data_IF_158071417237
#
_entry.id   IF_158071417237
#
_cell.length_a   1.000
_cell.length_b   1.000
_cell.length_c   1.000
_cell.angle_alpha   90.00
_cell.angle_beta   90.00
_cell.angle_gamma   90.00
#
_symmetry.space_group_name_H-M   'P 1'
#
loop_
_entity.id
_entity.type
_entity.pdbx_description
1 polymer ?
#
# COMPACT_ATOMS: atom_id res chain seq x y z
N UNK A 1 11.09 -74.89 31.76
CA UNK A 1 11.40 -73.41 32.71
C UNK A 1 11.35 -72.77 31.37
N UNK A 2 10.53 -72.11 31.72
CA UNK A 2 9.89 -70.30 30.89
C UNK A 2 11.45 -69.73 30.50
N UNK A 3 11.18 -69.30 29.45
CA UNK A 3 12.14 -68.30 28.48
C UNK A 3 11.82 -67.25 28.54
N UNK A 4 11.81 -66.63 29.73
CA UNK A 4 11.63 -64.79 30.36
C UNK A 4 12.54 -64.25 30.51
N UNK A 5 12.82 -64.07 28.47
CA UNK A 5 13.32 -62.53 27.77
C UNK A 5 12.81 -61.27 28.19
N UNK A 6 13.53 -60.66 29.30
CA UNK A 6 12.81 -59.32 29.30
C UNK A 6 12.33 -58.38 28.16
N UNK A 7 11.23 -57.60 28.01
CA UNK A 7 11.23 -56.67 26.92
C UNK A 7 12.33 -55.28 26.69
N UNK A 8 12.94 -55.04 25.15
CA UNK A 8 13.70 -54.17 25.09
C UNK A 8 13.11 -52.60 25.37
N UNK A 9 12.90 -52.19 26.82
CA UNK A 9 13.05 -51.00 26.62
C UNK A 9 13.99 -50.76 27.97
N UNK A 10 15.03 -49.50 27.19
CA UNK A 10 15.90 -48.85 27.94
C UNK A 10 16.56 -48.76 29.59
N UNK A 11 17.04 -50.54 29.33
CA UNK A 11 18.07 -50.53 30.53
C UNK A 11 19.86 -50.32 29.93
N UNK A 12 19.93 -49.43 30.63
CA UNK A 12 21.57 -49.33 30.13
C UNK A 12 22.42 -50.30 30.43
N UNK A 13 22.68 -50.83 29.29
CA UNK A 13 22.84 -51.75 28.44
C UNK A 13 25.04 -52.22 29.58
N UNK A 14 25.39 -51.11 29.23
CA UNK A 14 26.66 -50.83 29.85
C UNK A 14 26.65 -51.06 31.90
N UNK A 15 25.81 -50.54 32.30
CA UNK A 15 25.89 -51.31 33.24
C UNK A 15 25.37 -53.15 33.77
N UNK A 16 24.73 -53.82 32.99
CA UNK A 16 24.74 -55.38 33.11
C UNK A 16 25.87 -55.74 32.33
N UNK A 17 26.24 -55.16 31.12
CA UNK A 17 27.99 -55.64 31.11
C UNK A 17 28.78 -55.57 31.57
N UNK A 18 29.22 -54.22 32.51
CA UNK A 18 30.29 -53.96 33.46
C UNK A 18 30.61 -54.74 34.34
N UNK A 19 29.64 -56.29 34.70
CA UNK A 19 29.48 -57.09 36.11
C UNK A 19 30.17 -58.07 35.27
N UNK A 20 30.39 -58.40 33.88
CA UNK A 20 29.63 -59.63 33.18
C UNK A 20 31.51 -59.61 33.04
N UNK A 21 32.23 -61.10 32.98
CA UNK A 21 33.91 -61.25 32.75
C UNK A 21 33.85 -61.04 31.50
N UNK A 22 35.20 -60.54 30.81
CA UNK A 22 35.37 -59.85 29.69
C UNK A 22 35.57 -60.83 28.44
N UNK A 23 35.47 -62.27 28.90
CA UNK A 23 35.14 -63.32 28.27
C UNK A 23 33.58 -63.50 27.44
N UNK A 24 33.00 -63.51 28.90
CA UNK A 24 31.30 -63.30 27.64
C UNK A 24 30.90 -61.90 26.84
N UNK A 25 31.47 -61.09 27.34
CA UNK A 25 31.51 -59.77 26.60
C UNK A 25 32.24 -59.55 24.73
N UNK A 26 33.47 -60.52 24.84
CA UNK A 26 33.83 -60.86 23.87
C UNK A 26 33.41 -61.84 22.91
N UNK A 27 33.01 -62.95 23.70
CA UNK A 27 32.10 -64.42 23.13
C UNK A 27 30.52 -63.63 22.35
N UNK A 28 30.08 -62.96 23.03
CA UNK A 28 28.90 -62.30 22.47
C UNK A 28 29.27 -61.50 21.39
N UNK A 29 30.25 -60.69 21.84
CA UNK A 29 30.80 -59.71 20.01
C UNK A 29 31.30 -60.36 19.19
N UNK A 30 31.96 -61.39 18.87
CA UNK A 30 32.34 -62.27 18.29
C UNK A 30 31.39 -62.83 17.64
N UNK A 31 30.42 -63.15 18.50
CA UNK A 31 28.74 -63.89 17.52
C UNK A 31 27.98 -63.47 16.82
N UNK A 32 28.11 -62.34 17.47
CA UNK A 32 26.85 -61.05 16.66
C UNK A 32 27.82 -60.33 15.42
N UNK A 33 28.78 -60.43 15.53
CA UNK A 33 30.22 -59.87 14.47
C UNK A 33 30.14 -61.15 13.22
N UNK A 34 29.97 -62.27 13.60
CA UNK A 34 29.81 -63.60 12.80
C UNK A 34 28.53 -63.70 11.98
N UNK A 35 27.83 -63.41 12.81
CA UNK A 35 26.05 -63.64 12.29
C UNK A 35 25.24 -62.68 11.46
N UNK A 36 25.90 -61.29 11.41
CA UNK A 36 25.07 -59.98 11.45
C UNK A 36 26.12 -59.50 10.44
N UNK A 37 24.99 -58.96 8.76
CA UNK A 37 25.79 -58.14 8.19
C UNK A 37 25.34 -56.57 9.09
N UNK A 38 26.09 -56.91 9.87
CA UNK A 38 25.66 -54.96 11.19
C UNK A 38 26.46 -53.91 10.60
N UNK A 39 26.04 -53.45 9.84
CA UNK A 39 26.67 -52.11 9.50
C UNK A 39 27.29 -52.00 11.08
N UNK A 40 28.91 -50.96 11.13
CA UNK A 40 29.26 -51.30 12.27
C UNK A 40 28.55 -50.07 13.07
N UNK A 41 27.91 -49.60 12.67
CA UNK A 41 27.07 -48.24 12.86
C UNK A 41 26.07 -48.59 14.28
N UNK A 42 25.79 -49.51 14.01
CA UNK A 42 24.39 -50.52 15.15
C UNK A 42 25.43 -50.86 16.70
N UNK A 43 26.50 -51.57 16.29
CA UNK A 43 27.70 -52.08 17.27
C UNK A 43 28.27 -50.88 17.89
N UNK A 44 28.49 -49.51 16.79
CA UNK A 44 29.16 -48.32 17.53
C UNK A 44 28.07 -47.49 18.31
N UNK A 45 26.97 -47.67 18.44
CA UNK A 45 25.87 -46.73 19.56
C UNK A 45 26.02 -47.46 20.38
N UNK A 46 26.46 -48.60 20.88
CA UNK A 46 25.97 -49.19 22.15
C UNK A 46 26.85 -49.74 22.78
N UNK A 47 27.94 -49.73 22.28
CA UNK A 47 29.22 -49.74 22.98
C UNK A 47 30.15 -48.51 23.07
N UNK A 48 31.00 -48.04 23.83
CA UNK A 48 32.22 -47.00 23.40
C UNK A 48 33.08 -47.71 22.86
N UNK A 49 33.04 -47.28 21.26
CA UNK A 49 33.98 -48.04 20.62
C UNK A 49 35.06 -47.89 20.95
N UNK A 50 36.27 -47.00 21.23
CA UNK A 50 37.54 -46.47 21.87
C UNK A 50 37.90 -47.94 22.79
N UNK A 51 36.76 -48.17 23.72
CA UNK A 51 37.32 -49.12 24.74
C UNK A 51 37.34 -50.70 24.22
N UNK A 52 36.39 -50.93 23.46
CA UNK A 52 36.18 -51.82 22.31
C UNK A 52 37.22 -52.13 21.56
N UNK A 53 37.67 -51.20 20.86
CA UNK A 53 38.61 -51.46 20.25
C UNK A 53 40.78 -51.79 21.26
N UNK A 54 40.62 -50.95 22.15
CA UNK A 54 41.48 -50.79 22.97
C UNK A 54 41.40 -52.24 23.82
N UNK A 55 40.32 -52.88 23.99
CA UNK A 55 40.39 -54.36 24.40
C UNK A 55 40.79 -55.39 23.65
N UNK A 56 40.42 -55.17 21.90
CA UNK A 56 41.11 -56.49 21.00
C UNK A 56 42.36 -55.97 21.09
N UNK A 57 42.99 -54.88 20.86
CA UNK A 57 44.54 -54.70 20.80
C UNK A 57 45.07 -55.13 21.81
N UNK A 58 44.66 -54.77 23.34
CA UNK A 58 45.42 -55.54 24.07
C UNK A 58 44.99 -57.41 24.33
N UNK A 59 44.31 -57.60 23.75
CA UNK A 59 43.82 -58.96 23.78
C UNK A 59 44.81 -59.67 22.43
N UNK A 60 44.64 -59.11 21.02
CA UNK A 60 45.54 -59.03 20.20
C UNK A 60 47.47 -59.09 20.97
N UNK A 61 47.81 -58.70 21.30
CA UNK A 61 49.10 -57.98 21.85
C UNK A 61 49.46 -59.18 23.18
N UNK A 62 48.28 -60.12 24.04
CA UNK A 62 48.57 -61.28 24.79
C UNK A 62 48.83 -62.36 24.20
N UNK A 63 47.67 -62.86 22.96
CA UNK A 63 48.03 -63.85 22.31
C UNK A 63 48.92 -63.60 21.42
N UNK A 64 49.46 -62.99 20.81
CA UNK A 64 50.87 -62.45 19.98
C UNK A 64 52.02 -62.94 20.55
N UNK A 65 51.78 -62.51 21.88
CA UNK A 65 53.05 -62.66 23.26
C UNK A 65 53.24 -64.33 23.17
N UNK A 66 52.00 -64.63 23.63
CA UNK A 66 51.42 -66.54 23.87
C UNK A 66 51.97 -67.08 23.19
N UNK A 67 51.79 -66.81 21.97
CA UNK A 67 52.34 -67.69 20.61
C UNK A 67 53.99 -67.48 20.05
N UNK A 68 54.10 -66.56 20.82
CA UNK A 68 56.04 -66.66 20.17
C UNK A 68 56.51 -67.28 21.65
N UNK A 69 56.08 -67.66 22.82
CA UNK A 69 56.38 -67.79 23.86
C UNK A 69 56.05 -69.48 23.95
N UNK A 70 55.17 -69.75 23.26
CA UNK A 70 54.85 -71.31 22.54
C UNK A 70 56.01 -71.80 21.55
N UNK A 71 56.54 -71.10 20.59
CA UNK A 71 57.17 -71.31 19.82
C UNK A 71 58.66 -72.19 20.69
N UNK A 72 59.24 -71.00 21.59
CA UNK A 72 60.06 -71.28 22.09
C UNK A 72 60.12 -72.56 22.68
N UNK A 73 58.80 -72.62 23.20
CA UNK A 73 58.51 -73.84 24.02
C UNK A 73 58.65 -75.52 23.18
N UNK A 74 58.52 -75.29 21.78
CA UNK A 74 58.13 -76.39 21.24
C UNK A 74 59.71 -76.66 21.01
N UNK A 75 60.55 -75.21 20.76
CA UNK A 75 62.15 -75.40 20.05
C UNK A 75 62.74 -76.15 21.34
N UNK A 76 62.79 -75.89 22.58
CA UNK A 76 62.88 -76.39 23.55
C UNK A 76 62.92 -78.10 23.57
N UNK A 77 60.95 -78.59 23.94
CA UNK A 77 60.82 -79.97 23.60
C UNK A 77 61.76 -80.65 22.79
N UNK A 78 61.67 -79.76 21.21
CA UNK A 78 62.13 -80.87 20.15
C UNK A 78 63.57 -80.79 20.04
N UNK A 79 64.31 -80.16 21.31
CA UNK A 79 65.93 -80.58 21.63
C UNK A 79 65.42 -81.62 22.63
N UNK A 80 65.27 -81.21 23.73
CA UNK A 80 65.18 -82.55 24.94
C UNK A 80 64.93 -83.79 24.05
N UNK A 81 63.75 -83.60 23.18
CA UNK A 81 63.23 -85.01 22.80
C UNK A 81 64.64 -85.67 21.47
N UNK A 82 65.27 -84.42 20.68
CA UNK A 82 66.13 -84.96 19.93
C UNK A 82 67.56 -85.67 20.96
N UNK A 83 67.68 -84.80 21.92
CA UNK A 83 68.88 -85.75 22.92
C UNK A 83 68.64 -86.84 23.71
N UNK A 84 67.22 -86.95 24.02
CA UNK A 84 66.86 -88.33 24.18
C UNK A 84 66.73 -89.42 23.62
N UNK A 85 66.72 -89.01 22.32
CA UNK A 85 66.88 -89.90 20.80
C UNK A 85 67.96 -90.53 20.66
N UNK A 86 69.32 -89.35 21.00
CA UNK A 86 70.50 -89.51 20.84
C UNK A 86 71.37 -90.32 22.10
N UNK A 87 70.79 -90.06 23.24
CA UNK A 87 71.41 -90.82 24.41
C UNK A 87 70.68 -92.67 23.99
N UNK A 88 69.40 -92.86 24.17
CA UNK A 88 68.60 -94.48 23.40
C UNK A 88 69.59 -94.75 22.52
N UNK A 89 70.25 -94.01 21.45
CA UNK A 89 70.97 -94.38 20.50
C UNK A 89 72.67 -95.43 20.84
N UNK A 90 72.77 -94.36 21.82
CA UNK A 90 74.29 -94.53 22.04
C UNK A 90 74.08 -95.56 23.42
N UNK A 91 73.28 -95.73 24.38
CA UNK A 91 73.17 -96.95 25.12
C UNK A 91 72.76 -97.95 24.56
N UNK A 92 71.89 -97.85 23.06
CA UNK A 92 71.76 -99.56 22.89
C UNK A 92 72.97 -99.66 22.15
N UNK A 93 73.31 -98.62 21.54
CA UNK A 93 74.58 -99.87 20.79
C UNK A 93 75.60 -99.82 22.02
N UNK A 94 76.18 -99.72 23.14
CA UNK A 94 76.80 -100.19 23.98
C UNK A 94 76.05 -101.23 24.50
N UNK A 95 75.19 -101.71 24.72
CA UNK A 95 74.50 -102.49 25.35
C UNK A 95 74.05 -103.94 24.46
N UNK A 96 74.12 -103.38 22.67
CA UNK A 96 74.84 -104.48 21.88
C UNK A 96 75.99 -104.75 22.12
N UNK A 97 76.89 -103.67 22.22
CA UNK A 97 78.75 -104.38 22.47
C UNK A 97 78.37 -105.66 23.82
N UNK A 98 78.25 -104.85 24.40
CA UNK A 98 78.12 -106.26 26.17
C UNK A 98 77.54 -107.49 25.56
N UNK A 99 76.17 -107.21 24.84
CA UNK A 99 75.75 -108.30 24.70
C UNK A 99 76.52 -109.62 24.26
N UNK A 100 77.36 -108.87 22.79
CA UNK A 100 77.94 -109.95 21.76
C UNK A 100 79.32 -110.09 22.84
N UNK A 101 79.90 -109.46 23.93
CA UNK A 101 80.51 -109.66 24.36
C UNK A 101 80.20 -110.82 25.61
N UNK A 102 79.21 -110.94 26.15
CA UNK A 102 78.94 -111.81 27.10
C UNK A 102 78.51 -112.94 25.95
N UNK A 103 77.88 -113.07 24.90
CA UNK A 103 77.59 -114.17 23.84
C UNK A 103 78.96 -115.01 23.99
N UNK A 104 80.29 -113.94 23.20
CA UNK A 104 81.94 -114.48 23.53
C UNK A 104 82.30 -115.58 24.49
N UNK A 105 81.98 -115.22 25.51
CA UNK A 105 82.57 -115.36 26.64
C UNK A 105 82.26 -116.94 27.11
N UNK A 106 80.69 -116.78 27.03
CA UNK A 106 79.84 -117.91 26.91
C UNK A 106 80.10 -119.10 25.88
N UNK A 107 80.28 -118.97 24.98
CA UNK A 107 80.91 -119.79 23.89
C UNK A 107 82.11 -120.43 24.25
N UNK A 108 83.30 -119.43 24.72
CA UNK A 108 84.54 -119.96 25.14
C UNK A 108 84.44 -120.47 26.26
N UNK A 109 83.99 -120.64 27.65
CA UNK A 109 83.47 -121.43 28.18
C UNK A 109 83.30 -122.89 28.22
N UNK A 110 82.96 -123.35 27.00
CA UNK A 110 82.66 -124.87 26.49
C UNK A 110 84.44 -125.24 26.42
N UNK A 111 85.55 -125.15 26.10
CA UNK A 111 86.72 -125.12 25.92
C UNK A 111 87.72 -125.03 27.14
N UNK A 112 87.69 -124.58 28.32
CA UNK A 112 88.78 -124.39 29.44
C UNK A 112 88.69 -125.06 30.82
N UNK A 113 89.74 -124.35 30.58
CA UNK A 113 90.27 -125.25 32.53
C UNK A 113 89.43 -125.02 33.45
N UNK A 114 89.12 -125.40 34.70
CA UNK A 114 88.18 -125.24 35.83
C UNK A 114 88.51 -124.20 36.45
N UNK A 115 89.84 -123.37 36.27
CA UNK A 115 90.47 -121.97 37.26
C UNK A 115 89.80 -121.39 36.06
N UNK A 116 90.39 -121.47 34.27
CA UNK A 116 89.55 -120.02 34.15
C UNK A 116 88.07 -119.84 33.46
N UNK A 117 87.15 -121.11 33.94
CA UNK A 117 86.17 -120.78 33.87
C UNK A 117 85.83 -120.01 35.38
N UNK A 118 86.07 -119.81 36.05
CA UNK A 118 85.79 -119.31 37.30
C UNK A 118 85.90 -117.88 36.83
N UNK A 119 87.32 -117.45 36.65
CA UNK A 119 87.37 -116.11 36.02
C UNK A 119 86.33 -115.61 35.37
N UNK A 120 86.26 -116.43 33.90
CA UNK A 120 85.34 -115.76 32.60
C UNK A 120 83.76 -116.11 33.26
N UNK A 121 83.47 -116.76 34.18
CA UNK A 121 82.18 -117.20 34.77
C UNK A 121 82.14 -115.63 35.81
N UNK A 122 82.99 -115.04 36.54
CA UNK A 122 83.05 -113.82 37.04
C UNK A 122 82.80 -112.13 36.14
N UNK A 123 83.51 -112.37 35.08
CA UNK A 123 83.61 -111.35 34.30
C UNK A 123 81.94 -111.21 33.42
N UNK A 124 81.36 -112.74 33.08
CA UNK A 124 80.30 -112.72 32.75
C UNK A 124 79.18 -112.04 33.42
N UNK A 125 79.17 -112.31 34.58
CA UNK A 125 78.35 -111.74 35.84
C UNK A 125 78.34 -110.17 35.99
N UNK A 126 79.83 -109.82 35.64
CA UNK A 126 80.00 -107.89 36.05
C UNK A 126 79.32 -107.43 34.61
N UNK A 127 79.56 -107.88 33.36
CA UNK A 127 79.37 -107.72 32.32
C UNK A 127 77.75 -107.37 31.81
N UNK A 128 77.12 -108.60 32.44
CA UNK A 128 75.52 -108.74 33.04
C UNK A 128 74.73 -107.81 33.42
N UNK A 129 75.70 -107.25 34.55
CA UNK A 129 75.34 -106.46 35.51
C UNK A 129 75.13 -105.01 35.21
N UNK A 130 76.18 -104.96 33.98
CA UNK A 130 76.36 -103.71 33.40
C UNK A 130 74.99 -103.13 32.04
N UNK A 131 75.34 -104.74 31.69
CA UNK A 131 74.55 -104.40 30.63
C UNK A 131 72.79 -104.21 31.30
N UNK A 132 72.73 -104.92 32.36
CA UNK A 132 71.29 -104.59 32.73
C UNK A 132 70.90 -102.80 33.12
N UNK A 133 72.16 -102.04 33.81
CA UNK A 133 72.33 -101.02 33.92
C UNK A 133 72.35 -100.08 33.22
N UNK A 134 72.41 -100.67 31.65
CA UNK A 134 72.21 -100.22 30.46
C UNK A 134 71.08 -100.07 30.02
N UNK A 135 70.11 -100.95 30.38
CA UNK A 135 68.82 -101.31 29.71
C UNK A 135 67.74 -100.45 30.51
N UNK A 136 68.38 -100.27 31.57
CA UNK A 136 67.44 -99.67 32.49
C UNK A 136 68.08 -97.86 32.39
N UNK A 137 69.02 -97.51 31.80
CA UNK A 137 69.03 -96.21 31.41
C UNK A 137 68.07 -96.04 29.74
N UNK A 138 68.22 -97.20 29.22
CA UNK A 138 67.81 -96.77 27.85
C UNK A 138 65.88 -97.29 27.97
N UNK A 139 65.38 -97.70 28.88
CA UNK A 139 64.03 -97.18 29.30
C UNK A 139 63.62 -95.59 30.13
N UNK A 140 64.36 -95.61 30.63
CA UNK A 140 64.76 -93.91 31.49
C UNK A 140 64.23 -93.30 30.14
N UNK A 141 65.02 -93.02 29.13
CA UNK A 141 65.64 -92.06 28.02
C UNK A 141 64.90 -92.35 26.95
N UNK A 142 63.89 -93.88 27.21
CA UNK A 142 62.38 -93.76 26.53
C UNK A 142 61.43 -92.93 26.98
N UNK A 143 61.63 -93.46 28.06
CA UNK A 143 60.28 -92.93 28.73
C UNK A 143 60.52 -90.90 28.67
N UNK A 144 61.06 -90.45 28.91
CA UNK A 144 61.86 -89.02 28.68
C UNK A 144 61.16 -88.30 27.53
N UNK A 145 61.44 -89.32 26.19
CA UNK A 145 61.14 -89.08 25.14
C UNK A 145 59.78 -89.24 24.56
N UNK A 146 59.03 -89.89 25.26
CA UNK A 146 57.90 -90.61 25.25
C UNK A 146 57.12 -89.16 26.05
N UNK A 147 57.16 -88.76 26.99
CA UNK A 147 56.71 -87.67 27.96
C UNK A 147 57.28 -86.04 26.67
N UNK A 148 57.75 -85.98 26.62
CA UNK A 148 57.90 -84.77 25.33
C UNK A 148 57.43 -84.90 24.27
N UNK A 149 57.61 -85.92 23.49
CA UNK A 149 56.39 -86.02 22.25
C UNK A 149 55.11 -85.86 22.80
N UNK A 150 54.62 -86.54 24.07
CA UNK A 150 52.95 -85.88 24.08
C UNK A 150 53.08 -84.24 24.85
N UNK A 151 54.30 -83.95 25.26
CA UNK A 151 54.03 -82.29 25.70
C UNK A 151 53.95 -81.45 24.39
N UNK A 152 54.85 -81.90 23.52
CA UNK A 152 54.93 -81.39 21.79
C UNK A 152 53.78 -81.56 21.53
N UNK A 153 53.23 -82.68 21.27
CA UNK A 153 51.74 -82.83 20.64
C UNK A 153 50.33 -81.58 20.94
N UNK A 154 50.74 -81.72 22.80
CA UNK A 154 49.53 -80.59 23.42
C UNK A 154 49.95 -79.43 22.46
N UNK A 155 51.17 -78.75 22.85
CA UNK A 155 51.22 -77.56 22.82
C UNK A 155 50.99 -77.02 21.25
N UNK A 156 51.33 -78.25 19.94
CA UNK A 156 51.64 -77.84 18.99
C UNK A 156 49.68 -77.69 18.48
N UNK A 157 49.18 -77.92 19.29
CA UNK A 157 47.22 -77.99 19.14
C UNK A 157 47.30 -76.71 19.80
N UNK A 158 47.40 -76.65 21.15
CA UNK A 158 47.85 -75.13 21.45
C UNK A 158 47.40 -73.72 21.04
N UNK A 159 48.96 -74.31 19.97
CA UNK A 159 49.61 -73.35 19.26
C UNK A 159 48.56 -72.96 17.70
N UNK A 160 47.71 -74.25 17.02
CA UNK A 160 47.20 -73.54 16.33
C UNK A 160 46.11 -72.97 16.76
N UNK A 161 45.22 -73.18 17.87
CA UNK A 161 44.04 -72.02 17.79
C UNK A 161 44.75 -70.68 18.34
N UNK A 162 46.06 -70.83 19.14
CA UNK A 162 45.83 -69.08 19.13
C UNK A 162 46.46 -68.65 17.94
N UNK A 163 47.36 -69.29 16.93
CA UNK A 163 47.53 -68.91 15.32
C UNK A 163 46.43 -68.14 14.91
N UNK A 164 45.18 -69.15 15.00
CA UNK A 164 43.81 -68.92 14.21
C UNK A 164 42.95 -67.99 14.73
N UNK A 165 43.40 -67.52 15.69
CA UNK A 165 42.37 -66.44 16.97
C UNK A 165 42.99 -65.17 16.85
N UNK A 166 44.72 -65.25 16.26
CA UNK A 166 45.88 -64.40 15.67
C UNK A 166 45.07 -63.84 14.40
N UNK A 167 45.39 -65.00 13.48
CA UNK A 167 44.83 -64.14 12.13
C UNK A 167 43.13 -63.82 12.17
N UNK A 168 42.42 -64.52 13.00
CA UNK A 168 41.29 -63.54 12.95
C UNK A 168 40.99 -62.19 13.45
N UNK A 169 41.87 -61.91 14.82
CA UNK A 169 41.66 -60.83 15.04
C UNK A 169 42.72 -59.95 13.97
N UNK A 170 43.56 -60.14 13.51
CA UNK A 170 44.05 -59.59 12.66
C UNK A 170 43.18 -59.09 11.16
N UNK A 171 42.26 -60.16 10.59
CA UNK A 171 41.36 -59.90 9.90
C UNK A 171 40.25 -58.69 10.22
N UNK A 172 39.92 -58.65 11.29
CA UNK A 172 39.00 -58.10 11.95
C UNK A 172 39.52 -56.03 12.10
N UNK A 173 40.69 -56.34 12.58
CA UNK A 173 41.34 -55.17 12.44
C UNK A 173 41.56 -54.48 11.52
N UNK A 174 42.08 -55.33 10.36
CA UNK A 174 41.92 -54.22 9.00
C UNK A 174 40.80 -53.97 8.55
N UNK A 175 39.46 -54.52 9.03
CA UNK A 175 38.42 -53.79 8.72
C UNK A 175 38.36 -52.78 9.41
N UNK A 176 38.19 -52.81 10.23
CA UNK A 176 37.75 -51.88 11.73
C UNK A 176 38.66 -50.75 11.16
N UNK A 177 39.66 -50.59 10.43
CA UNK A 177 41.13 -49.58 10.19
C UNK A 177 40.21 -49.45 8.72
N UNK A 178 39.91 -49.92 7.87
CA UNK A 178 39.39 -49.75 6.94
C UNK A 178 38.06 -48.72 6.97
N UNK A 179 37.11 -49.17 7.90
CA UNK A 179 35.89 -48.60 8.08
C UNK A 179 35.75 -47.49 9.31
N UNK A 180 37.12 -47.59 9.64
CA UNK A 180 37.29 -45.88 10.27
C UNK A 180 37.62 -44.78 9.58
N UNK A 181 38.46 -45.17 8.50
CA UNK A 181 38.80 -44.37 7.28
C UNK A 181 37.55 -43.97 6.41
N UNK A 182 36.89 -44.78 6.23
CA UNK A 182 35.43 -44.07 5.00
C UNK A 182 34.71 -43.18 6.03
N UNK A 183 35.09 -43.69 7.73
CA UNK A 183 33.80 -42.81 8.46
C UNK A 183 34.75 -41.33 8.69
N UNK A 184 35.76 -41.02 8.60
CA UNK A 184 36.58 -40.36 8.97
C UNK A 184 36.28 -38.83 7.33
N UNK A 185 36.80 -39.72 6.14
CA UNK A 185 36.18 -38.95 5.18
C UNK A 185 34.67 -38.37 5.02
N UNK A 186 33.76 -39.23 5.38
CA UNK A 186 32.45 -38.48 5.63
C UNK A 186 32.63 -37.40 6.69
N UNK A 187 33.07 -37.56 8.21
CA UNK A 187 33.04 -36.85 8.65
C UNK A 187 33.63 -35.41 8.26
N UNK A 188 34.86 -35.41 7.22
CA UNK A 188 35.38 -34.19 6.72
C UNK A 188 34.48 -33.79 5.55
N UNK A 189 33.63 -34.45 4.95
CA UNK A 189 32.53 -34.10 3.83
C UNK A 189 31.81 -33.44 4.62
N UNK A 190 30.71 -33.83 5.63
CA UNK A 190 29.78 -32.86 6.50
C UNK A 190 30.25 -32.08 6.75
N UNK A 191 31.56 -31.30 7.83
CA UNK A 191 32.23 -30.77 8.04
C UNK A 191 32.22 -29.28 6.94
N UNK A 192 32.74 -30.10 5.66
CA UNK A 192 32.76 -28.34 4.72
C UNK A 192 31.08 -28.46 4.09
N UNK A 193 30.62 -29.45 3.93
CA UNK A 193 29.01 -28.80 3.86
C UNK A 193 28.38 -27.81 5.55
N UNK A 194 28.62 -28.21 6.23
CA UNK A 194 28.31 -27.29 7.85
C UNK A 194 29.20 -25.56 7.56
N UNK A 195 30.50 -26.12 6.95
CA UNK A 195 31.08 -24.41 6.74
C UNK A 195 30.44 -24.03 5.70
N UNK A 196 29.99 -24.48 4.40
CA UNK A 196 29.70 -24.03 3.15
C UNK A 196 28.00 -23.75 3.68
N UNK A 197 27.25 -24.25 4.72
CA UNK A 197 25.72 -23.65 4.93
C UNK A 197 25.87 -22.19 5.91
N UNK A 198 26.96 -22.51 6.71
CA UNK A 198 27.75 -21.10 7.63
C UNK A 198 27.39 -20.09 6.43
N UNK A 199 28.14 -20.09 5.64
CA UNK A 199 28.96 -19.15 4.69
C UNK A 199 27.49 -18.53 3.96
N UNK A 200 26.83 -19.55 3.54
CA UNK A 200 25.37 -18.98 2.49
C UNK A 200 24.45 -18.28 3.80
N UNK A 201 24.37 -18.79 4.75
CA UNK A 201 23.11 -18.32 5.84
C UNK A 201 23.77 -16.73 6.09
N UNK A 202 25.02 -16.55 6.75
CA UNK A 202 25.72 -15.13 6.67
C UNK A 202 25.62 -14.71 6.07
N UNK A 203 25.93 -15.09 4.42
CA UNK A 203 25.50 -13.74 3.14
C UNK A 203 24.17 -13.22 3.06
N UNK A 204 22.88 -14.70 3.11
CA UNK A 204 21.62 -14.08 3.22
C UNK A 204 21.27 -12.68 4.19
N UNK A 205 21.56 -13.08 5.68
CA UNK A 205 21.38 -12.21 6.64
C UNK A 205 21.78 -11.19 6.33
N UNK A 206 23.28 -10.92 5.94
CA UNK A 206 24.08 -9.69 5.76
C UNK A 206 23.20 -8.62 4.17
N UNK A 207 22.57 -9.37 3.54
CA UNK A 207 21.98 -9.08 2.55
C UNK A 207 20.27 -8.61 2.90
N UNK A 208 19.88 -8.87 3.70
CA UNK A 208 18.52 -9.15 4.25
C UNK A 208 18.53 -7.80 5.50
N UNK A 209 19.63 -7.74 6.53
CA UNK A 209 20.23 -6.56 6.76
C UNK A 209 20.64 -5.06 5.73
N UNK A 210 20.90 -5.41 5.06
CA UNK A 210 21.30 -4.49 3.90
C UNK A 210 19.82 -3.56 3.16
N UNK A 211 19.09 -4.82 2.81
CA UNK A 211 17.82 -4.48 2.04
C UNK A 211 17.16 -3.62 3.61
N UNK A 212 16.59 -3.92 4.89
CA UNK A 212 15.93 -3.67 5.80
C UNK A 212 16.86 -2.03 6.12
N UNK A 213 18.24 -1.88 6.09
CA UNK A 213 18.75 -0.16 6.39
C UNK A 213 18.26 0.02 5.04
N UNK A 214 18.75 -0.10 4.11
CA UNK A 214 17.64 0.58 2.72
C UNK A 214 16.32 1.00 2.74
N UNK A 215 15.62 0.05 3.37
CA UNK A 215 13.94 0.55 3.94
C UNK A 215 13.78 1.39 4.81
N UNK A 216 14.55 1.43 5.92
CA UNK A 216 14.64 1.95 6.81
C UNK A 216 14.70 3.87 6.44
N UNK A 217 15.81 3.80 5.34
CA UNK A 217 16.49 4.88 4.82
C UNK A 217 15.26 5.65 4.07
N UNK A 218 14.84 4.87 3.27
CA UNK A 218 13.56 5.25 2.04
C UNK A 218 12.29 5.50 2.91
N UNK A 219 11.81 4.71 4.29
CA UNK A 219 10.78 5.37 4.84
C UNK A 219 11.02 6.76 5.78
N UNK A 220 12.43 6.95 6.41
CA UNK A 220 12.69 7.83 6.87
C UNK A 220 12.31 9.53 5.68
N UNK A 221 12.62 9.23 4.92
CA UNK A 221 12.82 9.83 3.32
C UNK A 221 11.60 10.36 2.98
N UNK A 222 10.41 9.46 2.98
CA UNK A 222 9.05 9.52 2.35
C UNK A 222 8.39 10.50 3.74
N UNK A 223 8.43 9.77 5.42
CA UNK A 223 8.29 10.69 6.15
C UNK A 223 8.15 12.17 6.42
N UNK A 224 10.14 12.33 6.03
CA UNK A 224 10.21 14.18 6.21
C UNK A 224 9.07 14.83 4.79
N UNK A 225 8.86 13.91 3.45
CA UNK A 225 8.51 14.23 2.36
C UNK A 225 6.62 14.76 2.52
N UNK A 226 6.04 13.52 3.90
CA UNK A 226 4.68 13.97 4.38
C UNK A 226 4.72 15.14 5.18
N UNK A 227 5.67 15.01 6.19
CA UNK A 227 5.90 16.39 7.15
C UNK A 227 6.30 17.70 5.84
N UNK A 228 6.81 17.66 5.21
CA UNK A 228 6.55 18.25 4.24
C UNK A 228 4.76 19.42 2.98
N UNK A 229 4.64 17.76 3.00
CA UNK A 229 3.16 18.47 2.36
C UNK A 229 2.21 18.58 3.63
N UNK A 230 2.38 18.13 4.78
CA UNK A 230 1.26 18.19 5.83
C UNK A 230 1.65 20.35 6.24
N UNK A 231 2.81 20.71 6.13
CA UNK A 231 3.23 22.26 7.03
C UNK A 231 2.48 22.59 5.41
N UNK A 232 2.89 22.74 3.57
CA UNK A 232 2.15 22.83 3.16
C UNK A 232 0.43 22.85 2.94
N UNK A 233 0.09 22.04 3.43
CA UNK A 233 -1.27 21.97 3.53
C UNK A 233 -2.08 22.93 4.72
N UNK A 234 -1.54 22.97 6.11
CA UNK A 234 -1.55 23.66 7.13
C UNK A 234 -1.69 25.17 6.10
N UNK A 235 -0.63 25.66 5.88
CA UNK A 235 0.10 27.12 5.17
C UNK A 235 -1.67 27.09 4.12
N UNK A 236 -1.99 26.59 2.98
CA UNK A 236 -3.11 26.53 2.33
C UNK A 236 -4.51 26.85 2.88
N UNK A 237 -4.41 26.10 4.35
CA UNK A 237 -5.37 26.19 4.72
C UNK A 237 -6.05 27.61 5.58
N UNK A 238 -4.84 27.90 5.86
CA UNK A 238 -4.78 28.98 6.68
C UNK A 238 -5.21 30.41 5.92
N UNK A 239 -4.17 30.28 4.93
CA UNK A 239 -4.55 31.16 3.44
C UNK A 239 -6.28 31.14 3.13
N UNK A 240 -6.80 30.20 3.01
CA UNK A 240 -8.59 29.88 2.67
C UNK A 240 -8.82 30.48 3.85
N UNK A 241 -8.68 30.39 4.72
CA UNK A 241 -9.63 30.88 5.82
C UNK A 241 -9.26 32.64 6.20
N UNK A 242 -8.49 33.13 5.76
CA UNK A 242 -7.91 34.60 5.79
C UNK A 242 -8.78 34.79 4.55
N UNK A 243 -8.52 34.23 3.57
CA UNK A 243 -9.60 34.72 2.50
C UNK A 243 -10.63 35.07 2.82
N UNK A 244 -11.41 33.35 3.29
CA UNK A 244 -13.12 33.64 3.34
C UNK A 244 -13.36 34.80 4.34
N UNK A 245 -12.73 34.87 5.44
CA UNK A 245 -12.97 36.10 6.02
C UNK A 245 -13.18 37.61 5.58
N UNK A 246 -11.82 37.52 5.07
CA UNK A 246 -12.04 38.98 3.82
C UNK A 246 -13.30 39.06 2.78
N UNK A 247 -13.26 38.34 2.50
CA UNK A 247 -14.70 38.09 1.55
C UNK A 247 -15.88 38.03 2.09
N UNK A 248 -16.05 37.61 3.17
CA UNK A 248 -17.25 38.09 4.29
C UNK A 248 -17.17 39.07 4.77
N UNK A 249 -16.27 40.01 5.44
CA UNK A 249 -16.13 41.79 5.54
C UNK A 249 -16.49 42.48 4.15
N UNK A 250 -15.61 41.90 3.13
CA UNK A 250 -16.63 42.65 1.91
C UNK A 250 -17.96 42.73 1.43
N UNK A 251 -18.78 41.49 1.69
CA UNK A 251 -20.28 41.07 1.87
C UNK A 251 -21.13 41.93 2.89
N UNK A 252 -20.42 41.94 3.99
CA UNK A 252 -21.32 42.91 5.26
C UNK A 252 -21.11 44.22 5.08
N UNK A 253 -20.41 44.71 3.67
CA UNK A 253 -19.77 46.19 4.10
C UNK A 253 -21.21 46.93 3.89
N UNK A 254 -22.05 47.80 5.04
CA UNK A 254 -22.98 48.57 4.72
C UNK A 254 -22.43 49.81 3.56
N UNK A 255 -21.91 50.01 3.15
CA UNK A 255 -21.65 50.83 1.61
C UNK A 255 -22.84 50.90 0.97
N UNK A 256 -22.85 49.68 0.29
CA UNK A 256 -24.01 49.20 -0.74
C UNK A 256 -25.45 49.00 0.03
N UNK A 257 -25.22 49.33 1.47
CA UNK A 257 -26.75 49.18 1.85
C UNK A 257 -27.44 50.63 1.58
N UNK A 258 -26.54 51.71 2.08
CA UNK A 258 -26.54 53.03 2.13
C UNK A 258 -26.91 53.87 0.79
N UNK A 259 -26.02 53.00 -0.06
CA UNK A 259 -25.94 53.42 -1.46
C UNK A 259 -27.54 53.31 -1.91
N UNK A 260 -27.68 52.01 -1.42
CA UNK A 260 -29.16 50.91 -2.27
C UNK A 260 -30.56 52.30 -1.76
N UNK A 261 -30.36 52.01 -0.42
CA UNK A 261 -30.89 52.90 0.62
C UNK A 261 -31.47 54.89 0.15
N UNK A 262 -30.46 55.30 -0.24
CA UNK A 262 -30.16 56.45 -0.82
C UNK A 262 -30.92 56.49 -2.33
N UNK A 263 -30.95 55.71 -3.19
CA UNK A 263 -31.37 55.41 -5.00
C UNK A 263 -32.84 54.95 -4.28
N UNK A 264 -33.09 54.20 -3.65
CA UNK A 264 -34.30 53.73 -3.22
C UNK A 264 -35.18 54.96 -2.96
N UNK A 265 -34.41 56.21 -2.14
CA UNK A 265 -35.04 57.21 -1.32
C UNK A 265 -35.30 58.05 -2.55
N UNK A 266 -34.82 58.48 -3.68
CA UNK A 266 -34.52 59.32 -4.84
C UNK A 266 -35.69 58.76 -5.58
N UNK A 267 -35.76 57.67 -5.71
CA UNK A 267 -36.71 57.18 -6.69
C UNK A 267 -38.11 56.99 -6.01
N UNK A 268 -38.61 57.15 -5.09
CA UNK A 268 -39.82 57.68 -4.08
C UNK A 268 -39.96 58.94 -4.63
N UNK A 269 -39.28 59.93 -4.09
CA UNK A 269 -39.06 61.10 -3.97
C UNK A 269 -39.67 61.56 -5.77
N UNK A 270 -39.11 61.13 -6.67
CA UNK A 270 -39.23 60.99 -7.95
C UNK A 270 -40.59 60.78 -8.55
N UNK A 271 -40.90 59.75 -7.82
CA UNK A 271 -42.50 59.27 -8.16
C UNK A 271 -43.49 59.86 -7.70
N UNK A 272 -43.22 60.22 -6.89
CA UNK A 272 -44.50 61.57 -5.87
C UNK A 272 -44.46 62.25 -6.53
N UNK A 273 -43.64 63.25 -7.21
CA UNK A 273 -43.21 64.73 -7.67
C UNK A 273 -43.89 64.46 -9.68
N UNK A 274 -43.50 62.67 -9.91
CA UNK A 274 -44.52 62.82 -11.26
C UNK A 274 -45.88 62.12 -11.18
N UNK A 275 -46.39 61.87 -9.89
CA UNK A 275 -47.58 61.95 -9.67
C UNK A 275 -48.39 63.61 -9.44
N UNK A 276 -47.43 64.28 -8.70
CA UNK A 276 -48.05 66.09 -8.47
C UNK A 276 -48.17 66.38 -10.17
N UNK A 277 -47.10 66.05 -10.64
CA UNK A 277 -47.18 66.85 -11.92
C UNK A 277 -48.44 66.46 -13.20
N UNK A 278 -48.84 64.87 -12.42
CA UNK A 278 -50.03 64.29 -13.70
C UNK A 278 -51.31 64.93 -12.92
N UNK A 279 -51.42 65.01 -11.67
CA UNK A 279 -52.67 66.06 -11.17
C UNK A 279 -52.38 67.22 -11.79
N UNK A 280 -51.11 68.08 -11.98
CA UNK A 280 -51.64 69.26 -12.35
C UNK A 280 -51.61 69.52 -13.81
N UNK A 281 -51.56 67.76 -14.82
CA UNK A 281 -51.52 68.06 -16.00
C UNK A 281 -53.44 67.79 -16.50
N UNK A 282 -53.82 66.87 -15.51
CA UNK A 282 -55.28 67.17 -15.33
C UNK A 282 -56.12 68.20 -14.91
N UNK A 283 -55.52 68.87 -14.12
CA UNK A 283 -55.96 70.28 -13.72
C UNK A 283 -56.21 71.20 -15.07
N UNK A 284 -54.47 71.23 -15.68
CA UNK A 284 -54.81 72.04 -16.82
C UNK A 284 -55.73 71.66 -18.19
N UNK A 285 -55.67 70.09 -18.57
CA UNK A 285 -56.52 69.65 -19.23
C UNK A 285 -57.70 70.26 -18.91
N UNK A 286 -58.31 69.89 -18.10
CA UNK A 286 -59.72 70.38 -17.58
C UNK A 286 -60.07 71.58 -17.55
N UNK A 287 -58.82 72.89 -17.26
CA UNK A 287 -59.26 74.22 -17.93
C UNK A 287 -59.05 74.53 -19.15
N UNK A 288 -58.44 73.81 -19.82
CA UNK A 288 -58.65 73.73 -21.40
C UNK A 288 -59.99 73.60 -22.01
N UNK A 289 -60.45 72.49 -21.20
CA UNK A 289 -61.59 72.12 -21.62
C UNK A 289 -63.05 73.20 -21.46
N UNK A 290 -62.72 73.35 -19.97
CA UNK A 290 -63.63 74.50 -20.14
C UNK A 290 -63.47 75.85 -20.87
N UNK A 291 -62.04 76.17 -21.14
CA UNK A 291 -62.26 77.18 -22.05
C UNK A 291 -62.35 76.96 -23.45
N UNK A 292 -62.52 75.63 -24.13
CA UNK A 292 -63.13 75.53 -25.03
C UNK A 292 -64.54 74.87 -25.31
N UNK A 293 -65.23 74.57 -24.24
CA UNK A 293 -66.28 74.96 -23.95
C UNK A 293 -67.47 76.02 -23.31
N UNK A 294 -66.28 77.41 -23.25
CA UNK A 294 -66.60 78.53 -23.38
C UNK A 294 -66.55 79.16 -24.61
N UNK A 295 -65.52 79.17 -25.43
CA UNK A 295 -65.34 79.62 -26.58
C UNK A 295 -66.31 78.84 -28.08
N UNK A 296 -66.85 78.03 -27.25
CA UNK A 296 -68.24 77.00 -28.15
C UNK A 296 -69.39 77.64 -27.90
N UNK A 297 -69.60 78.10 -26.58
CA UNK A 297 -70.79 78.89 -26.25
C UNK A 297 -70.84 80.61 -26.18
N UNK A 298 -69.38 81.11 -26.85
CA UNK A 298 -69.72 82.62 -27.57
C UNK A 298 -69.35 82.36 -28.78
N UNK A 299 -69.24 81.02 -29.78
CA UNK A 299 -69.47 81.19 -30.91
C UNK A 299 -70.90 80.78 -31.35
N UNK A 300 -71.90 80.08 -30.60
CA UNK A 300 -73.11 80.10 -30.24
C UNK A 300 -74.09 81.22 -30.16
N UNK A 301 -73.36 82.54 -29.21
CA UNK A 301 -74.21 83.34 -29.16
C UNK A 301 -73.95 84.30 -30.18
N UNK A 302 -72.42 84.56 -31.10
CA UNK A 302 -72.34 85.19 -32.15
C UNK A 302 -73.49 84.51 -33.33
N UNK A 303 -73.34 82.90 -33.30
CA UNK A 303 -73.95 82.34 -34.14
C UNK A 303 -75.70 83.07 -34.14
N UNK A 304 -76.27 83.03 -32.82
CA UNK A 304 -77.73 83.23 -32.49
C UNK A 304 -77.78 84.64 -32.79
N UNK A 305 -76.91 85.77 -32.73
CA UNK A 305 -76.90 87.02 -33.28
C UNK A 305 -76.86 87.38 -34.54
N UNK A 306 -75.97 86.90 -35.11
CA UNK A 306 -75.86 86.59 -36.86
C UNK A 306 -77.67 85.95 -37.03
N UNK A 307 -78.41 85.32 -36.42
CA UNK A 307 -79.54 84.18 -37.28
C UNK A 307 -80.66 85.68 -36.83
N UNK A 308 -80.58 86.15 -35.57
CA UNK A 308 -81.33 87.51 -35.44
C UNK A 308 -81.36 88.33 -35.92
N UNK A 309 -80.32 88.82 -36.61
CA UNK A 309 -80.04 89.94 -37.66
C UNK A 309 -80.49 89.22 -39.40
N UNK A 310 -80.63 88.07 -39.38
CA UNK A 310 -80.87 87.26 -40.74
C UNK A 310 -82.28 87.39 -40.86
N UNK A 311 -83.36 87.47 -39.80
CA UNK A 311 -84.61 87.07 -39.66
C UNK A 311 -85.43 88.60 -40.37
N UNK A 312 -84.73 89.62 -40.30
CA UNK A 312 -85.69 90.92 -40.74
C UNK A 312 -85.20 91.33 -42.05
N UNK A 313 -84.77 90.55 -43.03
CA UNK A 313 -84.93 90.90 -44.42
C UNK A 313 -85.69 89.92 -45.29
N UNK A 314 -86.94 89.91 -45.21
CA UNK A 314 -87.89 90.22 -46.41
C UNK A 314 -89.48 89.76 -45.55
N UNK A 315 -90.28 90.82 -46.53
CA UNK A 315 -90.65 92.01 -47.75
C UNK A 315 -91.02 92.93 -46.85
N UNK A 316 -90.47 94.29 -46.58
CA UNK A 316 -90.93 96.06 -47.06
C UNK A 316 -90.15 96.27 -47.94
N UNK A 317 -90.71 96.06 -49.35
CA UNK A 317 -90.20 96.48 -50.65
C UNK A 317 -91.51 98.03 -50.71
N UNK A 318 -90.61 99.22 -50.62
CA UNK A 318 -91.23 100.08 -51.11
C UNK A 318 -90.79 101.86 -50.76
N UNK A 319 -89.38 102.14 -50.95
CA UNK A 319 -88.84 103.33 -51.45
C UNK A 319 -87.04 103.75 -50.90
N UNK A 320 -86.90 103.34 -52.01
CA UNK A 320 -85.48 104.11 -52.32
C UNK A 320 -84.79 103.83 -53.52
N UNK A 321 -84.40 104.73 -54.21
CA UNK A 321 -83.91 104.67 -55.92
C UNK A 321 -82.50 104.30 -55.53
N UNK A 322 -81.76 103.39 -56.26
CA UNK A 322 -79.78 103.40 -56.52
C UNK A 322 -79.63 104.72 -55.82
N UNK A 323 -78.23 104.40 -55.33
CA UNK A 323 -77.29 105.34 -55.05
C UNK A 323 -76.67 105.92 -56.16
N UNK A 324 -76.40 105.36 -57.38
CA UNK A 324 -76.03 106.43 -58.85
C UNK A 324 -76.71 108.03 -58.81
N UNK A 325 -77.96 107.33 -58.43
CA UNK A 325 -79.08 108.88 -58.99
C UNK A 325 -78.82 109.35 -57.95
N UNK A 326 -78.94 108.84 -56.76
CA UNK A 326 -78.85 109.90 -55.22
C UNK A 326 -78.03 111.12 -55.38
N UNK A 327 -76.40 110.48 -56.51
CA UNK A 327 -75.44 111.48 -56.32
C UNK A 327 -75.21 112.42 -57.51
N UNK A 328 -76.39 112.19 -58.70
CA UNK A 328 -76.76 113.24 -59.42
C UNK A 328 -77.87 113.82 -58.98
N UNK A 329 -78.96 113.59 -57.97
CA UNK A 329 -79.57 114.38 -57.60
C UNK A 329 -79.48 115.43 -56.94
N UNK A 330 -77.97 115.21 -56.12
CA UNK A 330 -77.68 115.90 -54.68
C UNK A 330 -76.87 117.34 -55.68
N UNK A 331 -75.67 116.71 -56.68
CA UNK A 331 -75.76 117.70 -57.59
C UNK A 331 -76.46 118.67 -58.48
N UNK A 332 -78.08 118.43 -58.68
CA UNK A 332 -78.68 118.98 -59.37
C UNK A 332 -79.67 119.56 -57.96
N UNK A 333 -79.70 119.21 -56.70
CA UNK A 333 -79.96 119.89 -55.47
C UNK A 333 -79.36 121.31 -55.28
N UNK A 334 -78.19 120.91 -55.34
CA UNK A 334 -77.17 121.60 -54.97
C UNK A 334 -77.02 123.24 -55.82
N UNK A 335 -77.45 122.56 -57.21
CA UNK A 335 -77.61 123.97 -58.24
C UNK A 335 -78.62 124.72 -58.05
N UNK A 336 -79.94 124.04 -57.85
CA UNK A 336 -81.31 124.56 -57.72
C UNK A 336 -81.66 125.44 -55.97
N UNK A 337 -80.83 124.85 -55.40
CA UNK A 337 -80.54 125.88 -53.88
C UNK A 337 -79.72 127.22 -53.89
N UNK A 338 -78.74 127.45 -55.09
CA UNK A 338 -78.26 128.56 -55.36
C UNK A 338 -79.12 129.35 -56.20
N UNK A 339 -80.22 128.54 -56.98
CA UNK A 339 -80.79 129.38 -57.84
C UNK A 339 -82.08 130.27 -56.45
N UNK A 340 -82.74 128.97 -55.78
CA UNK A 340 -83.87 129.40 -54.80
C UNK A 340 -83.06 130.32 -53.52
N UNK A 341 -81.78 130.56 -53.45
CA UNK A 341 -80.99 132.01 -52.53
C UNK A 341 -81.43 133.34 -53.36
N UNK A 342 -80.66 133.25 -54.67
CA UNK A 342 -80.83 134.13 -55.79
C UNK A 342 -82.63 134.76 -55.88
N UNK A 343 -83.66 133.73 -55.85
CA UNK A 343 -85.20 134.18 -55.84
C UNK A 343 -85.53 134.58 -54.62
N UNK A 344 -85.05 134.46 -53.58
CA UNK A 344 -85.70 134.38 -52.06
C UNK A 344 -84.86 136.29 -51.88
N UNK A 345 -83.97 136.50 -52.53
CA UNK A 345 -82.98 137.69 -52.20
C UNK A 345 -84.02 139.20 -53.60
N UNK A 346 -84.67 138.25 -54.23
CA UNK A 346 -85.66 139.09 -55.10
C UNK A 346 -86.83 139.31 -54.53
N UNK A 347 -87.81 138.45 -53.76
CA UNK A 347 -88.80 138.58 -53.30
C UNK A 347 -88.61 139.12 -51.97
N UNK A 348 -87.37 139.17 -51.19
CA UNK A 348 -87.40 140.31 -49.92
C UNK A 348 -87.02 141.67 -50.42
N UNK A 349 -86.75 142.18 -51.73
CA UNK A 349 -86.62 143.20 -51.70
C UNK A 349 -88.09 143.90 -52.60
N UNK A 350 -88.89 142.95 -53.06
CA UNK A 350 -90.10 143.28 -53.44
C UNK A 350 -90.91 142.84 -52.77
N UNK A 351 -90.93 142.45 -51.27
CA UNK A 351 -91.67 142.67 -50.31
C UNK A 351 -91.61 144.13 -49.58
N UNK A 352 -90.17 144.57 -49.22
CA UNK A 352 -89.60 145.89 -48.79
C UNK A 352 -90.32 146.97 -49.68
N UNK A 353 -90.63 146.62 -51.00
CA UNK A 353 -91.47 147.84 -52.03
C UNK A 353 -92.84 147.74 -51.55
N UNK A 354 -93.23 146.91 -51.51
CA UNK A 354 -94.92 146.69 -50.81
C UNK A 354 -95.28 147.59 -49.41
N UNK A 355 -94.21 146.65 -48.40
CA UNK A 355 -94.31 147.40 -47.31
C UNK A 355 -94.35 149.13 -47.63
N UNK A 356 -93.49 149.75 -48.54
CA UNK A 356 -93.76 150.98 -48.73
C UNK A 356 -94.81 151.47 -49.26
N UNK A 357 -95.88 150.47 -50.25
CA UNK A 357 -96.70 151.01 -50.79
C UNK A 357 -97.88 150.76 -50.02
N UNK A 358 -97.75 150.16 -48.51
CA UNK A 358 -99.30 150.15 -47.96
C UNK A 358 -99.24 150.99 -46.91
N UNK A 359 -98.06 151.33 -46.57
CA UNK A 359 -97.94 152.32 -45.50
C UNK A 359 -98.10 153.64 -46.24
N UNK A 360 -98.34 153.89 -47.21
CA UNK A 360 -98.84 155.19 -48.98
C UNK A 360 -100.40 154.90 -48.38
N UNK A 361 -101.12 153.93 -48.54
CA UNK A 361 -102.23 153.78 -48.23
C UNK A 361 -102.79 154.41 -46.97
N UNK A 362 -102.13 154.28 -45.51
CA UNK A 362 -102.47 154.76 -44.44
C UNK A 362 -102.26 155.97 -44.17
N UNK A 363 -101.80 156.58 -45.02
CA UNK A 363 -101.69 158.05 -45.39
C UNK A 363 -103.15 158.75 -46.23
N UNK A 364 -103.70 157.78 -47.43
CA UNK A 364 -104.78 158.32 -48.16
C UNK A 364 -106.24 158.23 -47.46
N UNK A 365 -106.62 157.43 -46.49
CA UNK A 365 -107.68 157.06 -45.82
C UNK A 365 -107.79 157.80 -44.51
N UNK A 366 -106.81 158.55 -43.86
CA UNK A 366 -106.47 159.73 -42.86
C UNK A 366 -107.15 160.80 -43.72
N UNK A 367 -107.33 161.06 -45.05
CA UNK A 367 -107.46 162.47 -45.75
C UNK A 367 -109.22 162.02 -45.84
N UNK A 368 -109.35 160.89 -46.17
CA UNK A 368 -111.05 161.00 -46.83
C UNK A 368 -111.87 160.57 -45.28
N UNK A 369 -112.59 161.87 -44.78
CA UNK A 369 -113.86 161.88 -44.37
C UNK A 369 -113.96 161.08 -42.90
N UNK A 370 -113.64 162.17 -41.72
CA UNK A 370 -114.17 163.45 -41.68
C UNK A 370 -115.13 164.10 -42.18
N UNK A 371 -115.82 163.66 -42.68
CA UNK A 371 -117.51 163.97 -43.42
C UNK A 371 -118.41 163.55 -43.72
N UNK A 372 -119.32 163.48 -42.45
CA UNK A 372 -120.79 162.83 -42.57
C UNK A 372 -120.87 161.98 -41.26
N UNK A 373 -120.94 161.73 -40.40
CA UNK A 373 -121.39 163.21 -39.50
C UNK A 373 -122.79 162.99 -40.14
N UNK A 374 -124.15 162.91 -38.99
CA UNK A 374 -125.53 163.28 -39.20
C UNK A 374 -126.40 162.48 -40.31
N UNK A 375 -127.87 162.12 -39.91
CA UNK A 375 -128.73 161.78 -40.42
C UNK A 375 -128.78 160.90 -40.37
N UNK A 376 -129.59 159.82 -39.79
CA UNK A 376 -130.97 160.07 -39.77
C UNK A 376 -132.06 158.87 -40.14
N UNK A 377 -132.47 158.39 -39.17
CA UNK A 377 -134.10 158.36 -38.60
C UNK A 377 -134.94 158.63 -40.18
N UNK A 378 -135.73 157.98 -40.20
CA UNK A 378 -137.04 157.93 -40.72
C UNK A 378 -137.42 158.19 -42.23
N UNK A 379 -138.38 157.04 -42.34
CA UNK A 379 -139.64 157.70 -43.30
C UNK A 379 -139.41 157.85 -44.65
N UNK A 380 -139.20 157.61 -45.67
CA UNK A 380 -140.87 157.53 -46.31
C UNK A 380 -141.07 156.33 -46.78
N UNK A 381 -142.26 155.55 -46.10
CA UNK A 381 -143.29 155.47 -47.16
C UNK A 381 -143.76 156.17 -48.58
N UNK A 382 -144.05 154.71 -49.07
CA UNK A 382 -144.96 154.04 -49.80
C UNK A 382 -145.29 155.19 -51.09
N UNK A 383 -145.89 154.14 -51.81
CA UNK A 383 -146.96 154.18 -52.33
C UNK A 383 -146.45 152.94 -53.64
N UNK A 384 -147.04 151.88 -53.98
CA UNK A 384 -148.34 151.20 -53.98
C UNK A 384 -148.29 149.73 -53.89
#
# INVERSE_FOLDING_TARGET
>A
MADESPPLNDVDYFTYFKNQTDEFIFDKFCKLWENFDLNLFDVFTHFNTLEVIKFMLERFEKLSAAAKEKDKKIEILEMEKSEAIQNVNKESLENTKLQRKINELEYFLEERTDEEIVEFKEQIKQLEAHNENKRISIQKYRSERDSAEKKLKDIRQTKKETDAEVEALTTANEKLQSDLNVANESIRQLQNEISNLQICQNGKLKAAEYETNQFKTNFIAKDMELKNVQIKLEWAQKELFEFKQKFQSHENSNIHQSEISQLQKALTCSSDQNEKLKDDLLAAQNALKKLKDGKTTALNEIAKSLKDCGNLKKPVTKTLPPKKELIERLKSMEIENNILKEENEKYRILFEMEKKKEKKKLLKKEENLKNGNKSNKMEKAQNE
#
